data_IF_371683084341
#
_entry.id   IF_371683084341
#
_cell.length_a   1.000
_cell.length_b   1.000
_cell.length_c   1.000
_cell.angle_alpha   90.00
_cell.angle_beta   90.00
_cell.angle_gamma   90.00
#
_symmetry.space_group_name_H-M   'P 1'
#
loop_
_entity.id
_entity.type
_entity.pdbx_description
1 polymer ?
#
# COMPACT_ATOMS: atom_id res chain seq x y z
N UNK A 1 8.73 2.81 0.90
CA UNK A 1 8.54 0.93 0.73
C UNK A 1 7.00 1.69 -0.10
N UNK A 2 6.92 1.34 -1.15
CA UNK A 2 6.33 1.99 -2.42
C UNK A 2 4.77 1.55 -2.35
N UNK A 3 4.31 0.97 -0.73
CA UNK A 3 3.26 0.05 -0.50
C UNK A 3 2.02 1.51 -0.44
N UNK A 4 2.77 2.79 0.28
CA UNK A 4 1.81 3.53 0.56
C UNK A 4 1.14 4.43 -0.77
N UNK A 5 2.37 4.42 -1.53
CA UNK A 5 1.68 4.84 -2.59
C UNK A 5 0.53 4.17 -3.76
N UNK A 6 1.27 2.86 -3.87
CA UNK A 6 0.29 1.63 -4.64
C UNK A 6 -1.23 2.07 -4.56
N UNK A 7 -1.22 2.19 -3.24
CA UNK A 7 -2.72 2.34 -2.47
C UNK A 7 -3.43 3.54 -2.59
N UNK A 8 -2.97 4.47 -2.37
CA UNK A 8 -2.60 6.41 -3.45
C UNK A 8 -3.04 6.33 -4.91
N UNK A 9 -2.67 5.11 -5.26
CA UNK A 9 -2.44 5.50 -7.05
C UNK A 9 -4.00 4.37 -7.39
N UNK A 10 -3.78 3.75 -6.43
CA UNK A 10 -5.31 3.21 -7.04
C UNK A 10 -6.40 3.55 -6.60
N UNK A 11 -6.41 4.46 -5.69
CA UNK A 11 -7.48 5.71 -5.22
C UNK A 11 -7.87 6.26 -6.41
N UNK A 12 -6.77 7.14 -6.90
CA UNK A 12 -6.60 7.85 -7.87
C UNK A 12 -7.23 7.49 -9.22
N UNK A 13 -6.67 6.42 -9.91
CA UNK A 13 -7.06 5.80 -10.43
C UNK A 13 -8.77 5.36 -10.47
N UNK A 14 -9.25 5.32 -9.26
CA UNK A 14 -10.59 5.36 -9.27
C UNK A 14 -10.74 3.67 -8.89
N UNK A 15 -10.12 3.11 -8.91
CA UNK A 15 -10.35 1.24 -8.63
C UNK A 15 -11.61 1.07 -7.30
N UNK A 16 -12.21 0.40 -7.55
CA UNK A 16 -12.96 -0.45 -6.72
C UNK A 16 -12.79 -1.05 -5.28
N UNK A 17 -11.22 -1.78 -5.56
CA UNK A 17 -10.51 -2.51 -4.60
C UNK A 17 -9.81 -1.92 -4.41
N UNK A 18 -8.54 -2.23 -3.39
CA UNK A 18 -7.67 -1.86 -2.32
C UNK A 18 -6.28 -2.17 -3.32
N UNK A 19 -5.84 -1.84 -3.84
CA UNK A 19 -4.73 -1.99 -4.76
C UNK A 19 -3.26 -1.84 -3.96
N UNK A 20 -2.60 -3.07 -3.83
CA UNK A 20 -1.24 -3.00 -3.30
C UNK A 20 -1.00 -4.10 -4.24
N UNK A 21 0.98 -4.51 -4.35
CA UNK A 21 1.17 -5.20 -5.00
C UNK A 21 0.66 -6.61 -5.10
N UNK A 22 0.80 -6.83 -4.14
CA UNK A 22 -0.39 -8.47 -4.06
C UNK A 22 -1.59 -7.99 -4.78
N UNK A 23 -2.25 -7.31 -4.77
CA UNK A 23 -3.15 -7.33 -5.92
C UNK A 23 -3.17 -7.22 -7.40
N UNK A 24 -1.70 -6.60 -7.99
CA UNK A 24 -1.32 -6.40 -8.83
C UNK A 24 -1.18 -7.35 -9.17
N UNK A 25 -0.58 -8.57 -8.52
CA UNK A 25 0.50 -9.70 -9.22
C UNK A 25 -0.78 -10.76 -8.95
N UNK A 26 -1.92 -10.81 -8.07
CA UNK A 26 -3.13 -11.62 -7.99
C UNK A 26 -3.54 -11.86 -9.52
N UNK A 27 -3.85 -10.48 -9.98
CA UNK A 27 -4.04 -9.52 -11.21
C UNK A 27 -3.56 -10.30 -12.20
N UNK A 28 -1.99 -9.83 -12.24
CA UNK A 28 -1.59 -10.31 -13.30
C UNK A 28 -1.23 -12.04 -13.87
N UNK A 29 -1.22 -12.64 -12.25
CA UNK A 29 -1.43 -14.22 -12.11
C UNK A 29 -2.53 -14.86 -13.11
N UNK A 30 -3.53 -14.26 -12.68
CA UNK A 30 -5.00 -14.33 -13.61
C UNK A 30 -5.00 -14.35 -14.95
N UNK A 31 -4.94 -13.34 -15.08
CA UNK A 31 -4.78 -12.67 -17.06
C UNK A 31 -3.56 -13.70 -17.55
N UNK A 32 -2.84 -14.19 -17.03
CA UNK A 32 -1.36 -14.96 -17.32
C UNK A 32 -1.91 -16.19 -17.75
N UNK A 33 -3.24 -16.97 -16.14
CA UNK A 33 -3.52 -17.84 -16.49
C UNK A 33 -4.73 -17.93 -17.43
N UNK A 34 -5.70 -17.10 -17.43
CA UNK A 34 -6.47 -17.16 -19.40
C UNK A 34 -6.00 -17.03 -20.30
N UNK A 35 -4.47 -16.61 -20.26
CA UNK A 35 -4.21 -16.57 -22.02
C UNK A 35 -3.83 -18.08 -22.42
N UNK A 36 -4.34 -18.47 -23.79
CA UNK A 36 -4.57 -19.39 -24.13
C UNK A 36 -2.48 -19.95 -24.71
N UNK A 37 -1.63 -18.80 -24.66
CA UNK A 37 -0.24 -18.84 -24.97
C UNK A 37 0.49 -19.03 -23.60
N UNK A 38 -0.23 -19.02 -22.76
CA UNK A 38 1.01 -19.20 -21.62
C UNK A 38 0.72 -20.41 -20.84
N UNK A 39 1.43 -21.26 -20.81
CA UNK A 39 1.08 -22.80 -19.97
C UNK A 39 1.52 -22.43 -18.48
N UNK A 40 0.85 -23.32 -17.73
CA UNK A 40 1.01 -23.33 -16.03
C UNK A 40 2.66 -22.93 -16.20
N UNK A 41 3.24 -23.72 -16.64
CA UNK A 41 5.03 -23.88 -16.19
C UNK A 41 5.73 -22.43 -16.36
N UNK A 42 4.97 -21.82 -17.46
CA UNK A 42 5.33 -20.52 -17.96
C UNK A 42 4.81 -19.55 -16.79
N UNK A 43 3.84 -19.13 -16.51
CA UNK A 43 2.99 -18.69 -15.66
C UNK A 43 3.80 -18.69 -14.09
N UNK A 44 3.69 -20.01 -13.65
CA UNK A 44 4.55 -20.54 -12.26
C UNK A 44 6.10 -19.59 -12.45
N UNK A 45 7.08 -19.44 -13.88
CA UNK A 45 8.30 -19.16 -13.61
C UNK A 45 7.97 -17.50 -14.08
N UNK A 46 7.20 -16.58 -14.31
CA UNK A 46 6.95 -15.45 -14.00
C UNK A 46 6.41 -14.94 -13.01
N UNK A 47 5.45 -15.94 -11.85
CA UNK A 47 4.86 -15.86 -10.65
C UNK A 47 6.38 -16.11 -9.90
N UNK A 48 7.16 -16.47 -10.53
CA UNK A 48 8.49 -17.43 -9.23
C UNK A 48 7.64 -18.20 -8.12
N UNK A 49 6.72 -19.39 -8.67
CA UNK A 49 6.51 -20.48 -7.48
C UNK A 49 6.98 -21.60 -8.07
N UNK A 50 7.36 -22.61 -7.42
CA UNK A 50 7.79 -23.72 -7.70
C UNK A 50 6.61 -25.10 -8.30
N UNK A 51 5.75 -24.54 -8.17
CA UNK A 51 4.28 -25.01 -8.80
C UNK A 51 3.01 -24.54 -8.73
N UNK A 52 2.16 -24.95 -9.51
CA UNK A 52 0.76 -24.40 -9.53
C UNK A 52 0.12 -24.31 -8.08
N UNK A 53 0.73 -25.23 -7.01
CA UNK A 53 -0.20 -25.27 -5.88
C UNK A 53 -0.39 -24.28 -5.27
N UNK A 54 0.82 -22.76 -5.03
CA UNK A 54 0.92 -21.95 -5.02
C UNK A 54 0.06 -20.83 -5.08
N UNK A 55 -0.21 -20.89 -6.61
CA UNK A 55 -1.02 -20.23 -7.63
C UNK A 55 -2.59 -20.48 -6.73
N UNK A 56 -2.97 -21.77 -6.93
CA UNK A 56 -4.19 -22.06 -7.15
C UNK A 56 -4.95 -21.46 -5.38
N UNK A 57 -3.82 -21.94 -4.56
CA UNK A 57 -3.99 -21.78 -2.75
C UNK A 57 -4.09 -20.07 -2.93
N UNK A 58 -3.24 -19.38 -3.66
CA UNK A 58 -2.93 -17.59 -2.98
C UNK A 58 -3.30 -17.06 -4.00
N UNK A 59 -3.56 -17.09 -5.46
CA UNK A 59 -3.48 -16.28 -6.62
C UNK A 59 -4.81 -16.54 -7.23
N UNK A 60 -5.08 -18.01 -7.44
CA UNK A 60 -6.47 -17.89 -8.39
C UNK A 60 -7.55 -17.74 -8.31
N UNK A 61 -8.48 -17.02 -8.86
CA UNK A 61 -9.31 -15.94 -9.37
C UNK A 61 -10.79 -16.61 -8.76
N UNK A 62 -11.17 -15.88 -7.68
CA UNK A 62 -12.88 -16.33 -7.03
C UNK A 62 -13.83 -16.13 -7.92
N UNK A 63 -13.74 -14.71 -8.82
CA UNK A 63 -14.51 -14.36 -9.59
C UNK A 63 -14.22 -15.20 -11.24
N UNK A 64 -15.91 -15.90 -11.41
CA UNK A 64 -15.79 -17.23 -12.52
C UNK A 64 -15.64 -15.67 -13.93
N UNK A 65 -15.21 -15.54 -14.31
CA UNK A 65 -15.40 -15.07 -15.94
C UNK A 65 -15.37 -15.68 -17.19
N UNK A 66 -16.05 -17.01 -16.78
CA UNK A 66 -16.77 -17.77 -17.63
C UNK A 66 -18.03 -17.50 -17.78
N UNK A 67 -18.45 -17.23 -19.01
CA UNK A 67 -20.24 -17.53 -19.83
C UNK A 67 -20.63 -18.70 -19.14
N UNK A 68 -21.03 -19.15 -17.88
CA UNK A 68 -21.45 -20.45 -17.23
C UNK A 68 -22.72 -21.02 -18.18
N UNK A 69 -23.47 -20.11 -18.76
CA UNK A 69 -25.05 -19.97 -19.15
C UNK A 69 -24.74 -20.54 -20.44
N UNK A 70 -23.87 -20.19 -21.26
CA UNK A 70 -23.68 -20.05 -22.85
C UNK A 70 -22.98 -22.01 -22.82
N UNK A 71 -22.06 -21.83 -21.71
CA UNK A 71 -21.47 -23.34 -21.59
C UNK A 71 -22.65 -24.32 -21.28
N UNK A 72 -23.62 -23.99 -20.68
CA UNK A 72 -24.79 -25.16 -20.23
C UNK A 72 -25.67 -25.33 -21.48
N UNK A 73 -25.97 -24.29 -22.16
CA UNK A 73 -26.91 -24.27 -23.27
C UNK A 73 -25.97 -24.65 -24.61
N UNK A 74 -24.75 -25.26 -24.78
CA UNK A 74 -23.90 -25.56 -25.80
C UNK A 74 -23.78 -24.47 -26.87
N UNK A 75 -23.50 -22.89 -26.34
CA UNK A 75 -23.63 -21.71 -27.33
C UNK A 75 -22.16 -21.21 -27.17
N UNK A 76 -22.20 -20.41 -27.94
CA UNK A 76 -20.72 -19.86 -27.77
C UNK A 76 -20.97 -18.43 -27.08
N UNK A 77 -19.83 -18.74 -26.27
CA UNK A 77 -19.42 -17.85 -24.86
C UNK A 77 -19.09 -16.44 -25.02
N UNK A 78 -19.62 -15.57 -24.44
CA UNK A 78 -19.47 -14.31 -24.78
C UNK A 78 -17.84 -13.70 -24.13
N UNK A 79 -16.82 -14.54 -24.51
CA UNK A 79 -15.82 -14.31 -23.33
C UNK A 79 -14.75 -12.94 -23.56
N UNK A 80 -15.18 -11.61 -24.44
CA UNK A 80 -14.96 -10.57 -24.42
C UNK A 80 -15.64 -9.77 -23.22
N UNK A 81 -17.02 -10.09 -23.09
CA UNK A 81 -17.82 -9.46 -22.24
C UNK A 81 -17.77 -9.63 -20.73
N UNK A 82 -17.26 -11.05 -20.51
CA UNK A 82 -17.27 -11.51 -19.41
C UNK A 82 -15.95 -11.00 -18.56
N UNK A 83 -14.82 -11.43 -19.81
CA UNK A 83 -13.42 -10.75 -19.28
C UNK A 83 -13.15 -9.28 -18.56
N UNK A 84 -13.94 -8.37 -19.53
CA UNK A 84 -14.03 -6.87 -19.15
C UNK A 84 -14.92 -6.68 -17.86
N UNK A 85 -16.10 -7.30 -17.69
CA UNK A 85 -16.54 -7.03 -16.77
C UNK A 85 -16.33 -7.50 -15.37
N UNK A 86 -15.94 -9.05 -15.42
CA UNK A 86 -14.61 -9.34 -14.34
C UNK A 86 -13.50 -8.76 -14.40
N UNK A 87 -13.09 -7.59 -15.28
CA UNK A 87 -11.79 -7.09 -14.54
C UNK A 87 -11.68 -6.13 -13.80
N UNK A 88 -10.73 -5.69 -12.87
CA UNK A 88 -10.73 -4.64 -12.48
C UNK A 88 -10.45 -3.49 -12.73
N UNK A 89 -10.24 -3.34 -14.20
CA UNK A 89 -10.65 -2.60 -14.62
C UNK A 89 -12.36 -1.69 -14.61
N UNK A 90 -13.19 -2.83 -14.94
CA UNK A 90 -14.61 -2.81 -14.71
C UNK A 90 -14.98 -1.44 -13.22
N UNK A 91 -14.08 -1.99 -12.21
CA UNK A 91 -14.67 -1.19 -11.58
C UNK A 91 -13.76 0.70 -11.41
N UNK A 92 -13.21 0.52 -12.52
CA UNK A 92 -12.23 1.85 -12.57
C UNK A 92 -13.21 3.51 -12.57
N UNK A 93 -13.21 4.11 -11.76
CA UNK A 93 -14.19 5.36 -12.12
C UNK A 93 -13.92 6.61 -11.61
N UNK A 94 -13.53 7.39 -12.83
CA UNK A 94 -13.23 9.20 -12.26
C UNK A 94 -13.75 9.74 -11.14
N UNK A 95 -14.85 9.51 -10.96
CA UNK A 95 -15.94 10.03 -10.03
C UNK A 95 -15.82 9.50 -8.75
N UNK A 96 -15.32 8.76 -8.62
CA UNK A 96 -14.90 7.71 -7.13
C UNK A 96 -14.66 8.51 -6.27
N UNK A 97 -14.78 9.10 -4.86
CA UNK A 97 -14.43 9.91 -4.08
C UNK A 97 -12.83 9.62 -3.82
N UNK A 98 -12.18 10.28 -4.02
CA UNK A 98 -10.46 10.40 -3.50
C UNK A 98 -10.52 11.00 -2.27
N UNK A 99 -10.64 11.96 -1.79
CA UNK A 99 -10.91 12.73 -0.47
C UNK A 99 -12.30 12.72 0.25
N UNK A 100 -12.10 13.29 1.63
CA UNK A 100 -13.23 13.60 2.16
C UNK A 100 -13.57 14.97 2.12
N UNK A 101 -15.22 15.31 1.90
CA UNK A 101 -15.55 16.83 2.38
C UNK A 101 -14.65 17.55 3.23
N UNK A 102 -14.83 18.54 3.09
CA UNK A 102 -14.55 19.41 4.46
C UNK A 102 -15.52 19.45 6.00
N UNK A 103 -16.97 19.04 5.52
CA UNK A 103 -17.51 18.58 6.28
C UNK A 103 -17.58 17.23 6.86
N UNK A 104 -17.12 16.30 6.14
CA UNK A 104 -16.98 15.00 6.68
C UNK A 104 -15.92 15.29 7.64
N UNK A 105 -14.67 15.93 6.95
CA UNK A 105 -13.10 16.10 8.00
C UNK A 105 -14.13 16.49 9.34
N UNK A 106 -14.09 17.52 8.94
CA UNK A 106 -14.49 18.59 10.26
C UNK A 106 -15.25 17.49 11.69
N UNK A 107 -16.37 16.59 11.05
CA UNK A 107 -16.95 15.78 11.89
C UNK A 107 -16.37 14.91 12.14
N UNK A 108 -15.00 14.54 12.11
CA UNK A 108 -13.85 13.62 12.93
C UNK A 108 -13.35 14.23 14.29
N UNK A 109 -13.63 15.16 14.28
CA UNK A 109 -13.75 16.04 15.70
C UNK A 109 -14.58 15.79 16.78
N UNK A 110 -15.88 15.42 16.09
CA UNK A 110 -16.39 15.31 17.12
C UNK A 110 -16.62 13.58 17.76
N UNK A 111 -16.15 12.80 17.45
CA UNK A 111 -15.44 12.15 17.75
C UNK A 111 -15.64 12.06 19.26
N UNK A 112 -16.24 10.66 20.45
CA UNK A 112 -16.24 11.09 21.56
C UNK A 112 -14.83 10.55 22.32
N UNK A 113 -13.87 9.49 21.38
CA UNK A 113 -12.39 9.68 21.80
C UNK A 113 -11.75 10.58 22.12
N UNK A 114 -11.72 11.33 20.20
CA UNK A 114 -11.47 12.64 20.28
C UNK A 114 -11.63 13.92 21.46
N UNK A 115 -12.67 13.94 20.98
CA UNK A 115 -13.61 14.42 22.57
C UNK A 115 -12.41 14.44 23.83
N UNK A 116 -12.39 13.14 24.07
CA UNK A 116 -11.78 12.72 25.42
C UNK A 116 -10.53 13.14 25.40
N UNK A 117 -9.57 12.67 24.26
CA UNK A 117 -7.89 13.23 24.46
C UNK A 117 -8.02 14.70 24.42
N UNK A 118 -8.98 15.50 24.09
CA UNK A 118 -8.54 16.90 24.22
C UNK A 118 -8.99 16.88 25.61
N UNK A 119 -10.43 17.00 26.08
CA UNK A 119 -10.28 16.68 27.40
C UNK A 119 -9.27 16.98 28.19
N UNK A 120 -8.67 15.05 28.21
CA UNK A 120 -7.11 15.03 29.12
C UNK A 120 -6.03 16.19 28.60
N UNK A 121 -5.57 16.35 27.50
CA UNK A 121 -4.75 17.42 27.27
C UNK A 121 -4.78 18.38 27.43
N UNK A 122 -5.96 18.94 27.55
CA UNK A 122 -6.59 20.77 28.56
C UNK A 122 -6.56 20.25 30.06
N UNK A 123 -6.59 19.30 30.92
CA UNK A 123 -6.63 19.06 32.03
C UNK A 123 -4.86 19.16 32.57
N UNK A 124 -3.82 18.47 31.44
CA UNK A 124 -2.74 18.37 31.38
C UNK A 124 -2.14 19.51 31.39
N UNK A 125 -2.69 20.63 30.84
CA UNK A 125 -2.35 21.82 30.42
C UNK A 125 -2.51 22.68 31.59
N UNK A 126 -3.77 22.73 31.96
CA UNK A 126 -4.02 23.27 33.43
C UNK A 126 -3.19 23.10 34.85
N UNK A 127 -2.30 22.12 34.72
CA UNK A 127 -1.54 21.55 35.73
C UNK A 127 -0.08 22.04 35.33
N UNK A 128 -0.11 22.96 34.91
CA UNK A 128 1.43 23.35 34.12
C UNK A 128 2.58 22.17 33.67
N UNK A 129 3.73 22.94 32.64
CA UNK A 129 4.25 22.10 32.20
C UNK A 129 5.78 22.16 32.42
N UNK A 130 5.88 22.35 34.04
CA UNK A 130 6.96 21.84 35.00
C UNK A 130 7.51 20.84 34.64
N UNK A 131 6.92 19.96 34.79
CA UNK A 131 6.91 18.41 35.20
C UNK A 131 7.77 17.73 33.17
N UNK A 132 8.89 17.20 33.35
CA UNK A 132 9.01 15.97 32.51
C UNK A 132 7.91 15.06 31.88
N UNK A 133 7.83 14.51 33.11
CA UNK A 133 6.79 13.45 32.80
C UNK A 133 5.28 14.19 32.51
N UNK A 134 5.19 15.63 32.87
CA UNK A 134 3.93 16.35 32.38
C UNK A 134 3.81 16.09 30.65
N UNK A 135 4.88 16.43 30.29
CA UNK A 135 5.21 16.92 29.39
C UNK A 135 5.54 15.24 28.20
N UNK A 136 6.42 14.60 28.67
CA UNK A 136 6.13 13.03 27.99
C UNK A 136 4.59 13.20 27.93
N UNK A 137 3.58 13.13 28.74
CA UNK A 137 1.87 12.49 28.50
C UNK A 137 1.15 13.74 27.59
N UNK A 138 1.75 14.64 27.74
CA UNK A 138 0.88 15.68 26.55
C UNK A 138 1.40 15.52 24.93
N UNK A 139 3.12 15.16 25.00
CA UNK A 139 3.41 14.36 23.48
C UNK A 139 2.89 13.15 23.45
N UNK A 140 2.24 12.22 24.06
CA UNK A 140 1.73 10.69 23.91
C UNK A 140 0.44 11.68 23.72
N UNK A 141 -0.50 12.21 24.48
CA UNK A 141 -2.18 12.55 23.95
C UNK A 141 -1.94 13.41 22.45
N UNK A 142 -0.58 14.33 22.18
CA UNK A 142 -0.90 14.91 20.87
C UNK A 142 -1.15 13.75 19.65
N UNK A 143 0.28 12.70 19.86
CA UNK A 143 0.31 11.76 19.11
C UNK A 143 -0.78 10.92 18.89
N UNK A 144 -1.80 10.61 20.55
CA UNK A 144 -2.87 9.70 20.41
C UNK A 144 -4.14 10.45 19.18
N UNK A 145 -4.11 11.67 19.54
CA UNK A 145 -5.01 12.43 19.22
C UNK A 145 -4.79 12.32 17.10
N UNK A 146 -3.59 12.60 17.21
CA UNK A 146 -3.00 12.71 15.71
C UNK A 146 -3.23 11.20 14.97
N UNK A 147 -3.08 9.87 15.45
CA UNK A 147 -3.14 8.73 14.89
C UNK A 147 -4.76 8.41 15.03
N UNK A 148 -5.68 8.69 15.78
CA UNK A 148 -7.36 8.20 16.13
C UNK A 148 -7.48 9.19 14.73
N UNK A 149 -7.64 10.46 15.08
CA UNK A 149 -7.69 11.70 13.74
C UNK A 149 -7.75 10.87 12.39
N UNK A 150 -6.08 10.28 12.27
CA UNK A 150 -5.67 9.17 11.21
C UNK A 150 -6.63 8.31 10.66
N UNK A 151 -6.66 7.70 11.86
CA UNK A 151 -7.40 6.13 11.70
C UNK A 151 -8.88 6.22 11.52
N UNK A 152 -9.78 7.64 11.70
CA UNK A 152 -10.59 7.95 11.67
C UNK A 152 -11.37 8.53 9.84
N UNK A 153 -10.39 8.99 9.57
CA UNK A 153 -10.67 10.02 8.28
C UNK A 153 -9.88 8.52 7.46
N UNK A 154 -9.02 7.40 7.51
CA UNK A 154 -8.92 6.61 6.35
C UNK A 154 -10.58 5.81 6.40
N UNK A 155 -11.33 5.37 8.05
CA UNK A 155 -12.72 4.71 8.05
C UNK A 155 -13.83 5.41 7.44
N UNK A 156 -13.53 6.78 7.63
CA UNK A 156 -14.85 7.49 7.01
C UNK A 156 -14.48 7.54 5.36
N UNK A 157 -13.47 7.76 5.07
CA UNK A 157 -12.97 7.66 3.51
C UNK A 157 -13.43 6.40 3.15
N UNK A 158 -12.92 5.52 3.91
CA UNK A 158 -13.61 4.13 2.91
C UNK A 158 -15.08 3.66 3.13
N UNK A 159 -15.64 4.41 3.63
CA UNK A 159 -17.46 4.23 3.91
C UNK A 159 -17.97 5.11 3.03
N UNK A 160 -17.55 5.91 2.67
CA UNK A 160 -17.94 6.90 1.76
C UNK A 160 -17.46 6.85 0.44
N UNK A 161 -16.67 6.13 -0.01
CA UNK A 161 -15.94 5.25 -1.25
C UNK A 161 -16.90 4.24 -1.68
N UNK A 162 -17.57 3.10 -0.18
CA UNK A 162 -18.13 1.78 -0.24
C UNK A 162 -19.76 2.18 -0.85
N UNK A 163 -19.97 3.18 -0.03
CA UNK A 163 -21.95 3.73 -0.14
C UNK A 163 -21.67 4.02 -1.23
N UNK A 164 -20.92 4.98 -2.10
CA UNK A 164 -20.89 5.75 -3.03
C UNK A 164 -20.59 4.67 -4.61
N UNK A 165 -19.52 3.04 -4.04
CA UNK A 165 -19.64 2.50 -5.34
C UNK A 165 -21.11 1.34 -5.56
N UNK A 166 -21.48 1.65 -4.17
CA UNK A 166 -23.09 1.00 -4.02
C UNK A 166 -24.61 1.60 -4.43
N UNK A 167 -24.28 2.77 -4.46
CA UNK A 167 -25.45 3.68 -5.06
C UNK A 167 -25.12 4.46 -6.47
N UNK A 168 -23.74 4.53 -6.91
CA UNK A 168 -23.67 4.90 -8.29
C UNK A 168 -24.46 4.86 -9.09
N UNK A 169 -24.74 3.43 -9.71
CA UNK A 169 -25.43 2.26 -10.51
C UNK A 169 -26.79 2.99 -10.40
N UNK A 170 -27.48 2.91 -9.01
CA UNK A 170 -28.99 3.27 -9.17
C UNK A 170 -28.62 4.95 -9.53
N UNK A 171 -27.95 5.52 -9.23
CA UNK A 171 -28.14 7.67 -9.60
C UNK A 171 -28.00 7.23 -10.97
N UNK A 172 -27.04 6.85 -11.65
CA UNK A 172 -26.74 6.85 -12.89
C UNK A 172 -28.28 6.26 -14.14
N UNK A 173 -28.96 5.41 -13.34
CA UNK A 173 -30.08 4.98 -14.01
C UNK A 173 -31.49 5.70 -13.96
N UNK A 174 -31.12 6.66 -12.60
CA UNK A 174 -32.34 7.51 -12.23
C UNK A 174 -32.12 8.43 -13.42
N UNK A 175 -30.91 9.19 -13.32
CA UNK A 175 -30.44 9.65 -14.30
C UNK A 175 -30.66 9.64 -15.45
N UNK A 176 -30.51 8.69 -16.53
CA UNK A 176 -31.29 8.58 -17.32
C UNK A 176 -32.08 7.88 -17.62
N UNK A 177 -32.93 7.48 -16.84
CA UNK A 177 -34.73 7.67 -16.87
C UNK A 177 -35.15 9.12 -16.97
N UNK A 178 -34.62 10.01 -16.21
CA UNK A 178 -35.11 11.25 -15.94
C UNK A 178 -34.43 12.58 -17.09
N UNK A 179 -33.87 11.50 -17.96
CA UNK A 179 -33.51 12.13 -19.62
C UNK A 179 -31.99 13.25 -19.60
N UNK A 180 -31.44 12.98 -18.13
CA UNK A 180 -30.46 13.86 -17.81
C UNK A 180 -28.80 12.93 -18.21
N UNK A 181 -27.63 14.06 -18.10
CA UNK A 181 -26.64 12.94 -18.49
C UNK A 181 -26.05 12.79 -17.11
N UNK A 182 -25.16 11.70 -17.20
CA UNK A 182 -24.24 11.55 -16.02
C UNK A 182 -23.73 12.21 -15.59
N UNK A 183 -23.29 12.29 -13.90
CA UNK A 183 -22.41 13.14 -13.72
C UNK A 183 -21.04 13.54 -14.34
N UNK A 184 -20.35 14.70 -14.11
CA UNK A 184 -18.90 15.03 -14.74
C UNK A 184 -18.23 14.40 -13.62
N UNK A 185 -16.96 13.69 -13.89
CA UNK A 185 -15.87 13.90 -12.84
C UNK A 185 -15.42 14.94 -12.11
N UNK A 186 -15.34 15.22 -10.72
CA UNK A 186 -14.34 16.25 -10.19
C UNK A 186 -13.34 16.27 -11.06
N UNK A 187 -12.87 17.61 -10.60
CA UNK A 187 -11.50 17.68 -11.49
C UNK A 187 -10.64 17.37 -10.64
N UNK A 188 -9.84 16.07 -11.73
CA UNK A 188 -8.67 15.33 -10.88
C UNK A 188 -8.01 16.49 -10.09
N UNK A 189 -7.96 15.52 -8.84
CA UNK A 189 -7.07 16.06 -7.91
C UNK A 189 -5.93 15.80 -8.22
N UNK A 190 -5.12 17.30 -8.67
CA UNK A 190 -3.71 17.67 -9.21
C UNK A 190 -3.66 17.72 -7.26
N UNK A 191 -2.92 16.52 -6.90
CA UNK A 191 -3.00 16.77 -5.28
C UNK A 191 -1.47 17.80 -5.12
N UNK A 192 -2.07 19.00 -4.84
CA UNK A 192 -0.94 20.12 -5.19
C UNK A 192 0.32 19.64 -4.38
N UNK A 193 0.26 18.81 -3.38
CA UNK A 193 1.87 17.46 -2.28
C UNK A 193 1.92 16.69 -3.01
N UNK A 194 1.46 16.02 -4.43
CA UNK A 194 2.19 14.67 -4.62
C UNK A 194 3.59 14.92 -5.53
N UNK A 195 5.03 14.42 -4.92
CA UNK A 195 6.00 14.48 -5.77
C UNK A 195 6.06 14.84 -6.94
N UNK A 196 6.59 15.45 -7.94
CA UNK A 196 6.55 15.22 -9.54
C UNK A 196 6.99 14.04 -9.85
N UNK A 197 7.93 13.06 -9.47
CA UNK A 197 7.82 11.94 -9.72
C UNK A 197 6.41 10.86 -9.38
N UNK A 198 5.67 11.23 -8.40
CA UNK A 198 4.60 10.32 -8.48
C UNK A 198 3.49 10.76 -9.36
N UNK A 199 3.34 12.21 -9.70
CA UNK A 199 2.55 12.84 -10.71
C UNK A 199 2.75 12.20 -11.73
N UNK A 200 4.00 12.08 -12.80
CA UNK A 200 4.68 11.69 -13.61
C UNK A 200 4.44 10.01 -13.75
N UNK A 201 4.16 9.12 -12.91
CA UNK A 201 4.28 8.26 -12.91
C UNK A 201 2.91 7.28 -12.82
N UNK A 202 1.87 8.21 -12.00
CA UNK A 202 0.34 8.21 -12.36
C UNK A 202 0.04 8.80 -13.92
N UNK A 203 0.44 9.54 -14.50
CA UNK A 203 0.21 9.62 -15.61
C UNK A 203 0.79 8.90 -16.59
N UNK A 204 1.55 8.39 -16.56
CA UNK A 204 2.17 7.37 -17.85
C UNK A 204 1.90 5.91 -17.23
N UNK A 205 1.42 5.53 -16.08
CA UNK A 205 0.20 4.28 -16.21
C UNK A 205 -1.56 5.05 -16.29
N UNK A 206 -1.94 5.50 -16.33
CA UNK A 206 -3.31 6.04 -16.78
C UNK A 206 -3.44 6.65 -18.04
N UNK A 207 -2.35 6.62 -18.89
CA UNK A 207 -2.21 7.06 -19.79
C UNK A 207 -3.02 6.25 -21.28
N UNK A 208 -4.47 6.86 -22.04
CA UNK A 208 -5.11 5.82 -22.64
C UNK A 208 -4.29 4.76 -23.93
N UNK A 209 -4.89 3.78 -23.90
CA UNK A 209 -4.57 2.96 -25.10
C UNK A 209 -4.47 3.46 -25.87
N UNK A 210 -3.75 3.41 -27.03
CA UNK A 210 -3.24 3.98 -28.57
C UNK A 210 -3.77 3.22 -29.41
N UNK A 211 -4.01 3.79 -30.92
CA UNK A 211 -4.57 2.39 -31.87
C UNK A 211 -3.56 2.30 -32.79
N UNK A 212 -2.02 2.78 -32.54
CA UNK A 212 -0.70 2.26 -33.27
C UNK A 212 0.54 1.43 -32.49
N UNK A 213 0.89 0.84 -33.10
CA UNK A 213 2.02 0.34 -32.93
C UNK A 213 3.31 0.89 -31.92
N UNK A 214 3.46 2.15 -32.71
CA UNK A 214 4.39 2.41 -32.28
C UNK A 214 4.03 3.54 -30.70
N UNK A 215 2.67 4.08 -31.37
CA UNK A 215 2.81 4.62 -29.74
C UNK A 215 1.86 3.89 -28.35
N UNK A 216 1.55 2.48 -28.75
CA UNK A 216 1.68 1.57 -27.69
C UNK A 216 3.13 1.92 -27.47
N UNK A 217 4.20 1.20 -28.17
CA UNK A 217 5.70 0.90 -27.87
C UNK A 217 6.29 2.45 -26.69
N UNK A 218 5.52 3.52 -27.26
CA UNK A 218 6.10 5.02 -26.63
C UNK A 218 5.39 4.82 -25.29
N UNK A 219 4.49 4.24 -25.53
CA UNK A 219 3.14 4.36 -24.01
C UNK A 219 4.06 3.71 -22.77
N UNK A 220 3.97 2.58 -23.25
CA UNK A 220 4.65 1.47 -22.53
C UNK A 220 6.32 1.77 -22.31
N UNK A 221 6.97 1.98 -23.18
CA UNK A 221 8.66 2.62 -22.29
C UNK A 221 8.17 3.62 -21.38
N UNK A 222 7.46 5.11 -21.67
CA UNK A 222 7.02 5.96 -20.92
C UNK A 222 6.65 5.20 -19.39
N UNK A 223 5.77 4.58 -19.59
CA UNK A 223 5.43 3.74 -18.57
C UNK A 223 6.57 2.80 -16.93
N UNK A 224 7.30 2.21 -18.19
CA UNK A 224 8.45 1.66 -17.60
C UNK A 224 9.28 2.69 -16.95
N UNK A 225 9.87 3.76 -17.60
CA UNK A 225 10.81 4.81 -17.47
C UNK A 225 10.15 5.77 -16.07
N UNK A 226 8.57 5.50 -15.86
CA UNK A 226 8.04 6.48 -14.89
C UNK A 226 8.29 5.47 -13.44
N UNK A 227 8.33 4.28 -13.75
CA UNK A 227 8.49 2.95 -12.62
C UNK A 227 9.83 3.12 -12.21
N UNK A 228 10.89 3.38 -13.24
CA UNK A 228 12.13 3.60 -12.83
C UNK A 228 12.45 4.23 -11.80
N UNK A 229 12.13 5.62 -12.53
CA UNK A 229 12.18 6.88 -11.51
C UNK A 229 11.55 6.68 -10.39
N UNK A 230 10.18 6.59 -10.42
CA UNK A 230 9.90 6.42 -9.10
C UNK A 230 10.39 5.24 -7.92
N UNK A 231 11.39 4.17 -8.67
CA UNK A 231 12.12 2.75 -8.04
C UNK A 231 13.10 3.98 -6.89
N UNK A 232 13.80 5.20 -7.51
CA UNK A 232 14.56 5.55 -6.38
C UNK A 232 14.41 6.23 -5.36
N UNK A 233 12.94 7.04 -5.58
CA UNK A 233 12.40 7.55 -4.35
C UNK A 233 12.18 7.20 -2.79
N UNK A 234 12.45 7.62 -1.58
CA UNK A 234 12.66 6.77 -0.11
C UNK A 234 10.87 7.54 -0.39
N UNK A 235 10.22 6.54 -0.01
CA UNK A 235 9.00 7.32 0.88
C UNK A 235 8.93 6.86 2.60
N UNK A 236 8.31 7.41 3.35
CA UNK A 236 8.48 7.30 4.89
C UNK A 236 8.45 6.47 5.21
N UNK A 237 8.92 5.80 6.24
CA UNK A 237 8.33 4.91 6.60
C UNK A 237 7.14 4.82 7.09
N UNK A 238 6.32 4.15 6.58
CA UNK A 238 4.84 3.60 7.39
C UNK A 238 5.19 3.21 9.03
N UNK A 239 4.08 3.97 9.93
CA UNK A 239 4.28 3.96 11.28
C UNK A 239 4.47 2.10 11.57
N UNK A 240 4.95 1.49 12.22
CA UNK A 240 4.99 0.01 12.42
C UNK A 240 3.47 0.06 12.84
N UNK A 241 2.96 -1.43 12.08
CA UNK A 241 1.60 -2.04 12.13
C UNK A 241 2.36 -2.92 13.73
N UNK A 242 1.83 -2.34 14.51
CA UNK A 242 1.44 -3.91 15.70
C UNK A 242 0.99 -4.96 15.36
N UNK A 243 1.84 -5.88 14.84
CA UNK A 243 1.15 -7.17 14.96
C UNK A 243 1.06 -7.39 16.48
N UNK A 244 -0.04 -8.05 16.95
CA UNK A 244 0.11 -8.26 17.89
C UNK A 244 0.88 -10.01 18.66
N UNK A 245 1.17 -9.44 19.26
CA UNK A 245 2.59 -10.40 19.46
C UNK A 245 1.58 -12.06 20.07
N UNK A 246 1.49 -12.79 19.47
CA UNK A 246 1.48 -14.39 20.22
C UNK A 246 2.32 -14.04 21.42
N UNK A 247 2.10 -14.32 22.64
CA UNK A 247 2.69 -14.36 23.75
C UNK A 247 3.89 -16.01 23.50
N UNK A 248 5.06 -15.25 23.14
CA UNK A 248 6.20 -16.29 23.31
C UNK A 248 7.12 -15.89 23.98
N UNK A 249 7.39 -16.83 25.27
CA UNK A 249 8.08 -17.28 26.86
C UNK A 249 9.76 -16.83 26.33
N UNK A 250 9.78 -15.77 27.26
CA UNK A 250 11.29 -15.43 27.26
C UNK A 250 12.22 -16.84 27.71
N UNK A 251 13.61 -16.83 27.18
CA UNK A 251 14.73 -17.38 27.61
C UNK A 251 15.93 -16.84 27.71
N UNK A 252 16.41 -16.38 28.89
CA UNK A 252 17.85 -15.48 28.97
C UNK A 252 18.79 -15.97 28.60
N UNK A 253 19.95 -15.49 28.07
CA UNK A 253 21.44 -15.79 27.85
C UNK A 253 21.89 -14.00 27.96
N UNK A 254 22.78 -14.43 28.83
CA UNK A 254 23.66 -13.09 29.54
C UNK A 254 24.62 -12.80 28.65
N UNK A 255 24.59 -11.12 29.12
CA UNK A 255 25.40 -9.95 28.17
C UNK A 255 27.33 -10.95 28.82
N UNK A 256 28.11 -10.73 27.97
CA UNK A 256 30.17 -10.54 28.32
C UNK A 256 30.26 -9.89 26.92
N UNK A 257 30.89 -8.53 27.61
CA UNK A 257 31.95 -7.50 26.62
C UNK A 257 33.30 -8.17 27.13
N UNK A 258 34.03 -7.95 25.28
CA UNK A 258 35.52 -6.58 25.38
C UNK A 258 35.77 -6.36 24.20
N UNK A 259 36.90 -5.02 23.90
CA UNK A 259 37.55 -4.61 23.58
C UNK A 259 37.67 -4.89 21.91
N UNK A 260 37.32 -4.11 21.22
CA UNK A 260 38.74 -3.41 20.29
C UNK A 260 38.27 -2.41 19.51
N UNK A 261 39.05 -1.37 18.84
CA UNK A 261 38.18 -0.52 18.22
C UNK A 261 38.48 -0.90 16.93
N UNK A 262 39.18 -1.70 16.13
CA UNK A 262 38.71 -1.93 14.79
C UNK A 262 37.42 -3.02 14.90
N UNK A 263 37.46 -4.17 15.57
CA UNK A 263 36.63 -4.99 15.83
C UNK A 263 35.13 -3.59 15.69
N UNK A 264 34.65 -2.94 16.23
CA UNK A 264 33.82 -1.85 16.12
C UNK A 264 33.00 -1.94 14.97
N UNK A 265 33.87 -1.74 13.53
CA UNK A 265 33.63 -1.37 12.52
C UNK A 265 33.04 -2.63 11.78
N UNK A 266 33.82 -3.65 11.86
CA UNK A 266 33.10 -5.13 11.59
C UNK A 266 31.99 -5.49 12.29
N UNK A 267 32.13 -5.47 13.37
CA UNK A 267 30.73 -5.64 14.39
C UNK A 267 29.63 -4.70 14.29
N UNK A 268 29.57 -3.50 13.82
CA UNK A 268 28.96 -2.33 13.50
C UNK A 268 28.06 -2.69 11.48
N UNK A 269 28.98 -2.71 11.01
CA UNK A 269 28.47 -3.74 9.59
C UNK A 269 27.19 -5.20 9.94
N UNK A 270 27.92 -6.03 10.59
CA UNK A 270 27.53 -6.97 11.25
C UNK A 270 25.93 -6.94 11.96
N UNK A 271 26.01 -6.17 12.99
CA UNK A 271 25.35 -5.20 13.59
C UNK A 271 23.97 -4.94 12.95
N UNK A 272 24.41 -3.83 11.64
CA UNK A 272 23.44 -3.59 10.48
C UNK A 272 22.90 -4.36 9.78
N UNK A 273 23.76 -5.64 9.68
CA UNK A 273 23.16 -6.53 8.56
C UNK A 273 22.06 -7.59 9.23
N UNK A 274 22.61 -7.81 10.33
CA UNK A 274 21.44 -8.54 11.58
C UNK A 274 20.45 -7.58 11.53
N UNK A 275 20.22 -6.33 12.21
CA UNK A 275 19.24 -5.96 12.29
C UNK A 275 18.15 -5.85 10.99
N UNK A 276 18.59 -6.42 9.89
CA UNK A 276 17.75 -6.32 8.82
C UNK A 276 17.45 -8.02 8.36
N UNK A 277 17.61 -8.98 9.76
CA UNK A 277 18.13 -10.52 9.33
C UNK A 277 17.82 -10.53 10.51
N UNK A 278 16.33 -11.19 11.38
CA UNK A 278 16.07 -11.52 12.73
C UNK A 278 17.05 -12.35 12.91
N UNK A 279 17.08 -13.78 12.26
CA UNK A 279 18.24 -14.58 13.47
C UNK A 279 19.64 -15.03 12.42
N UNK A 280 19.52 -15.27 10.97
CA UNK A 280 20.81 -15.17 10.03
C UNK A 280 20.43 -14.80 8.89
N UNK A 281 21.38 -14.59 7.95
CA UNK A 281 21.57 -14.37 7.05
C UNK A 281 20.82 -15.33 6.04
N UNK A 282 20.44 -16.33 6.17
CA UNK A 282 19.70 -17.30 5.30
C UNK A 282 18.50 -17.35 5.66
N UNK A 283 17.79 -16.49 6.63
CA UNK A 283 16.48 -16.61 7.03
C UNK A 283 15.77 -15.76 6.28
N UNK A 284 14.39 -15.07 5.73
CA UNK A 284 14.35 -14.10 4.97
C UNK A 284 14.03 -13.09 5.76
N UNK A 285 14.21 -11.60 5.63
CA UNK A 285 14.22 -10.86 6.08
C UNK A 285 12.71 -9.91 5.91
N UNK A 286 12.77 -9.67 7.14
CA UNK A 286 11.92 -9.09 7.39
C UNK A 286 11.61 -7.38 7.35
N UNK A 287 12.11 -6.78 6.58
CA UNK A 287 12.49 -5.22 5.94
C UNK A 287 12.56 -5.41 4.38
N UNK A 288 12.36 -4.02 4.27
CA UNK A 288 12.00 -3.98 2.79
C UNK A 288 13.61 -4.58 1.89
N UNK A 289 13.54 -4.99 0.91
CA UNK A 289 15.02 -5.15 -0.60
C UNK A 289 15.62 -4.26 -0.54
N UNK A 290 15.30 -2.77 -0.02
CA UNK A 290 16.02 -1.56 0.24
C UNK A 290 16.90 -1.71 1.29
N UNK A 291 16.40 -1.96 2.25
CA UNK A 291 17.26 -2.03 3.78
C UNK A 291 18.32 -3.40 3.61
N UNK A 292 17.73 -4.43 2.86
CA UNK A 292 18.84 -5.70 2.61
C UNK A 292 19.91 -5.32 1.69
N UNK A 293 19.62 -4.67 0.94
CA UNK A 293 20.34 -4.07 -0.64
C UNK A 293 21.63 -3.06 0.27
N UNK A 294 21.10 -2.02 0.74
CA UNK A 294 21.97 -1.02 1.57
C UNK A 294 23.09 -1.70 2.69
N UNK A 295 22.09 -2.22 3.49
CA UNK A 295 22.78 -3.43 4.37
C UNK A 295 23.86 -4.86 4.30
N UNK A 296 23.73 -5.01 2.94
CA UNK A 296 24.83 -5.51 1.87
C UNK A 296 25.43 -5.04 1.29
N UNK A 297 25.95 -3.88 0.95
CA UNK A 297 26.77 -3.03 0.07
C UNK A 297 27.61 -1.95 0.55
N UNK A 298 26.97 -1.35 2.32
CA UNK A 298 27.75 -1.01 2.96
C UNK A 298 28.91 -1.37 3.10
N UNK A 299 30.21 -0.49 3.55
CA UNK A 299 31.03 -0.44 3.56
C UNK A 299 31.72 -0.38 5.46
N UNK A 300 32.67 -0.87 5.40
CA UNK A 300 33.00 -0.63 7.15
C UNK A 300 33.18 0.95 7.90
N UNK A 301 33.04 1.66 6.57
CA UNK A 301 33.18 3.36 6.91
C UNK A 301 32.34 3.91 6.74
N UNK A 302 31.37 3.63 5.94
CA UNK A 302 29.95 4.28 5.35
C UNK A 302 29.34 4.74 6.93
N UNK A 303 28.97 5.99 7.41
CA UNK A 303 28.27 6.38 8.04
C UNK A 303 26.89 6.43 7.70
N UNK A 304 26.33 5.43 6.99
CA UNK A 304 24.73 5.04 7.34
C UNK A 304 24.67 4.08 8.01
N UNK A 305 25.77 3.31 8.33
CA UNK A 305 25.79 1.84 9.28
C UNK A 305 25.22 2.39 10.65
N UNK A 306 25.32 3.60 11.02
CA UNK A 306 24.43 3.68 12.46
C UNK A 306 23.03 4.27 11.94
N UNK A 307 22.74 4.35 11.46
CA UNK A 307 21.48 4.94 10.89
C UNK A 307 20.33 3.34 10.78
N UNK A 308 21.27 2.04 10.48
CA UNK A 308 20.24 1.14 10.11
C UNK A 308 20.27 0.28 11.45
N UNK A 309 21.09 0.69 12.35
CA UNK A 309 21.55 0.47 13.79
C UNK A 309 20.10 0.87 14.50
N UNK A 310 20.32 2.22 14.98
CA UNK A 310 19.22 3.13 15.25
C UNK A 310 17.76 2.66 15.25
N UNK A 311 17.40 1.47 14.36
CA UNK A 311 15.74 1.39 14.21
C UNK A 311 15.69 0.22 14.96
N UNK A 312 16.67 -0.55 15.49
CA UNK A 312 16.70 -1.48 16.76
C UNK A 312 16.58 -0.84 17.68
N UNK A 313 16.87 -0.32 18.17
CA UNK A 313 16.86 0.33 19.71
C UNK A 313 15.81 0.48 20.58
N UNK A 314 15.01 1.15 19.44
CA UNK A 314 13.52 1.51 19.99
C UNK A 314 12.47 0.06 19.90
N UNK A 315 12.48 -0.74 19.94
CA UNK A 315 12.21 -1.92 19.86
C UNK A 315 12.29 -2.98 20.91
N UNK A 316 12.57 -2.53 22.09
CA UNK A 316 12.96 -2.91 23.33
C UNK A 316 12.68 -2.38 24.55
N UNK A 317 11.19 -2.18 24.58
CA UNK A 317 10.81 -2.22 25.96
C UNK A 317 9.25 -2.30 25.81
#
# INVERSE_FOLDING_TARGET
MISGWTKKLGELAGFGVVVILYTLRYNAGNEFDQCSNISDGLRNLMLQHANSRTFEKHYLGRVVPVDTMAVVSHKEQQKALMRQACSIGYSASKRRPTHLTAEQSASINDDPKIQDLFRQREYLLSKGNKSDKVRTRLRKITKDIQSEKARLRRKRKEQVRKAWTREQAVTDIERQLAGKTFEEPPPSPSDGNAHPVQKRLYEALTAPATNTVESEYHRRNNAILAVMSYCSVQEPPLPPMTRYKAVATKKDVSNLRDGTARDTASSALGDAITSVFVKSRMERSKRCFLCVGRATTLQPSDPAIHGLIKLSIHRGT
#
